data_IF_593443170126
#
_entry.id   IF_593443170126
#
_cell.length_a   1.000
_cell.length_b   1.000
_cell.length_c   1.000
_cell.angle_alpha   90.00
_cell.angle_beta   90.00
_cell.angle_gamma   90.00
#
_symmetry.space_group_name_H-M   'P 1'
#
loop_
_entity.id
_entity.type
_entity.pdbx_description
1 polymer ?
#
# COMPACT_ATOMS: atom_id res chain seq x y z
N UNK A 1 -19.32 44.17 -20.34
CA UNK A 1 -19.32 43.58 -19.15
C UNK A 1 -19.81 42.13 -19.23
N UNK A 2 -20.11 41.19 -19.34
CA UNK A 2 -20.68 39.89 -19.42
C UNK A 2 -19.20 39.31 -20.25
N UNK A 3 -17.67 39.46 -20.71
CA UNK A 3 -16.84 38.76 -21.35
C UNK A 3 -16.12 38.27 -20.71
N UNK A 4 -15.82 39.82 -19.24
CA UNK A 4 -15.30 39.50 -18.64
C UNK A 4 -15.10 38.56 -17.02
N UNK A 5 -16.58 38.44 -16.92
CA UNK A 5 -17.12 37.58 -16.02
C UNK A 5 -17.24 36.39 -16.54
N UNK A 6 -17.51 36.17 -17.59
CA UNK A 6 -17.05 34.56 -18.53
C UNK A 6 -15.76 34.27 -18.52
N UNK A 7 -14.59 34.91 -18.57
CA UNK A 7 -13.09 34.44 -18.54
C UNK A 7 -12.79 33.98 -16.89
N UNK A 8 -13.45 34.93 -16.18
CA UNK A 8 -12.87 35.10 -14.86
C UNK A 8 -13.46 33.17 -14.59
N UNK A 9 -14.84 33.16 -14.56
CA UNK A 9 -15.38 31.81 -14.63
C UNK A 9 -14.62 30.81 -15.10
N UNK A 10 -14.44 30.91 -16.45
CA UNK A 10 -13.42 29.58 -16.91
C UNK A 10 -11.63 29.37 -16.16
N UNK A 11 -11.32 30.60 -15.49
CA UNK A 11 -10.23 30.67 -14.73
C UNK A 11 -10.38 29.69 -13.55
N UNK A 12 -11.48 30.00 -12.94
CA UNK A 12 -11.78 29.35 -11.53
C UNK A 12 -11.90 28.16 -12.25
N UNK A 13 -12.73 27.44 -12.89
CA UNK A 13 -12.66 26.32 -13.27
C UNK A 13 -11.75 25.67 -14.06
N UNK A 14 -10.64 25.88 -14.74
CA UNK A 14 -9.20 25.51 -15.20
C UNK A 14 -8.48 24.99 -13.89
N UNK A 15 -8.33 26.20 -12.87
CA UNK A 15 -7.47 26.05 -11.30
C UNK A 15 -8.34 25.22 -11.21
N UNK A 16 -9.13 24.71 -10.60
CA UNK A 16 -10.36 23.68 -9.84
C UNK A 16 -9.91 22.22 -10.64
N UNK A 17 -9.59 22.31 -11.81
CA UNK A 17 -9.20 20.98 -12.52
C UNK A 17 -7.89 20.97 -12.66
N UNK A 18 -7.09 21.57 -12.17
CA UNK A 18 -5.63 21.54 -12.39
C UNK A 18 -5.11 21.33 -10.83
N UNK A 19 -6.26 21.42 -10.25
CA UNK A 19 -5.95 21.34 -8.52
C UNK A 19 -6.49 19.92 -8.07
N UNK A 20 -7.72 19.39 -8.84
CA UNK A 20 -8.06 18.02 -8.72
C UNK A 20 -7.04 17.01 -9.40
N UNK A 21 -6.75 17.56 -10.34
CA UNK A 21 -5.60 16.96 -11.29
C UNK A 21 -4.37 16.46 -10.23
N UNK A 22 -3.71 17.50 -9.86
CA UNK A 22 -2.25 17.38 -9.00
C UNK A 22 -2.86 16.26 -7.64
N UNK A 23 -4.30 16.14 -7.25
CA UNK A 23 -4.26 15.11 -6.18
C UNK A 23 -4.16 13.71 -6.56
N UNK A 24 -4.13 13.39 -7.90
CA UNK A 24 -3.76 12.01 -8.56
C UNK A 24 -2.30 12.04 -8.63
N UNK A 25 -2.01 13.31 -8.83
CA UNK A 25 -0.25 13.01 -9.81
C UNK A 25 0.30 13.07 -8.34
N UNK A 26 0.17 13.70 -7.74
CA UNK A 26 1.34 13.63 -5.92
C UNK A 26 2.23 11.66 -5.89
N UNK A 27 3.05 12.53 -6.18
CA UNK A 27 4.09 11.01 -5.28
C UNK A 27 3.64 10.37 -3.99
N UNK A 28 4.10 9.51 -4.01
CA UNK A 28 3.92 8.43 -2.66
C UNK A 28 5.07 8.78 -2.38
N UNK A 29 4.91 8.88 -1.00
CA UNK A 29 6.30 8.46 0.29
C UNK A 29 6.38 7.22 0.47
N UNK A 30 7.77 6.80 0.41
CA UNK A 30 8.04 5.60 1.23
C UNK A 30 7.39 6.02 2.66
N UNK A 31 7.01 5.20 3.68
CA UNK A 31 6.75 5.04 4.98
C UNK A 31 7.67 3.96 5.93
N UNK A 32 7.77 2.46 5.33
CA UNK A 32 8.32 1.59 5.79
C UNK A 32 8.32 0.60 4.73
N UNK A 33 9.80 -0.22 5.03
CA UNK A 33 9.85 -1.68 4.01
C UNK A 33 10.22 -2.88 5.38
N UNK A 34 9.46 -3.70 4.69
CA UNK A 34 9.48 -5.01 5.74
C UNK A 34 10.29 -5.80 4.59
N UNK A 35 11.31 -6.66 4.71
CA UNK A 35 11.89 -7.60 4.14
C UNK A 35 11.19 -8.89 4.43
N UNK A 36 11.14 -9.67 3.67
CA UNK A 36 10.39 -11.25 4.14
C UNK A 36 12.11 -11.96 4.48
N UNK A 37 12.01 -13.11 5.89
CA UNK A 37 13.35 -13.77 5.75
C UNK A 37 13.96 -14.41 5.17
N UNK A 38 13.66 -14.68 3.87
CA UNK A 38 14.17 -15.52 2.62
C UNK A 38 14.71 -14.18 1.64
N UNK A 39 14.87 -12.98 2.18
CA UNK A 39 15.83 -12.14 1.54
C UNK A 39 15.07 -11.54 0.19
N UNK A 40 13.89 -12.22 -0.19
CA UNK A 40 14.02 -12.78 -2.11
C UNK A 40 12.85 -11.37 -2.10
N UNK A 41 11.66 -11.31 -0.83
CA UNK A 41 10.47 -10.48 -1.08
C UNK A 41 10.53 -9.16 -0.05
N UNK A 42 9.97 -8.26 -0.27
CA UNK A 42 9.76 -7.07 0.38
C UNK A 42 8.74 -6.19 0.26
N UNK A 43 7.82 -5.98 1.25
CA UNK A 43 6.45 -5.32 1.63
C UNK A 43 7.19 -3.54 1.45
N UNK A 44 6.86 -2.93 0.65
CA UNK A 44 6.76 -1.69 0.50
C UNK A 44 5.44 -0.89 1.02
N UNK A 45 5.56 0.11 2.16
CA UNK A 45 4.40 0.74 2.39
C UNK A 45 4.79 1.79 2.32
N UNK A 46 3.22 2.70 1.73
CA UNK A 46 3.50 3.96 1.33
C UNK A 46 2.45 4.88 1.41
N UNK A 47 2.64 6.23 1.88
CA UNK A 47 1.16 7.15 2.03
C UNK A 47 1.74 7.98 0.39
N UNK A 48 0.13 8.74 0.74
CA UNK A 48 0.24 10.52 -0.37
C UNK A 48 0.84 11.35 0.45
N UNK A 49 1.83 11.89 -0.73
CA UNK A 49 2.54 12.87 0.30
C UNK A 49 2.14 14.15 0.32
N UNK A 50 0.82 14.04 -0.05
CA UNK A 50 -0.05 15.61 0.72
C UNK A 50 0.07 15.35 2.45
N UNK A 51 0.14 13.97 2.44
CA UNK A 51 -0.71 13.25 4.03
C UNK A 51 0.35 14.00 5.19
N UNK A 52 1.52 14.49 4.61
CA UNK A 52 2.81 14.58 5.65
C UNK A 52 2.60 16.46 6.11
N UNK A 53 2.15 17.04 5.02
CA UNK A 53 1.45 17.94 5.44
C UNK A 53 0.54 18.83 6.54
N UNK A 54 -0.13 17.37 6.38
CA UNK A 54 -1.73 17.17 7.21
C UNK A 54 -1.20 17.30 8.70
N UNK A 55 -1.86 18.47 9.50
CA UNK A 55 -1.41 18.43 10.89
C UNK A 55 -2.01 17.44 12.01
N UNK A 56 -1.52 16.58 12.06
CA UNK A 56 -2.33 15.44 13.30
C UNK A 56 -2.47 15.68 14.26
N UNK A 57 -3.63 15.53 15.30
CA UNK A 57 -3.33 15.48 16.10
C UNK A 57 -2.31 15.52 17.53
N UNK A 58 -2.11 15.54 18.37
CA UNK A 58 -1.03 15.20 19.39
C UNK A 58 -1.39 13.94 19.47
N UNK A 59 -0.29 12.41 19.50
CA UNK A 59 -0.80 10.89 19.61
C UNK A 59 -1.42 10.41 18.47
N UNK A 60 -1.66 10.90 17.15
CA UNK A 60 -2.01 10.17 16.16
C UNK A 60 -0.92 10.32 15.31
N UNK A 61 0.45 10.55 15.30
CA UNK A 61 1.49 10.67 14.38
C UNK A 61 1.23 8.80 13.87
N UNK A 62 0.61 8.54 12.47
CA UNK A 62 0.95 6.93 12.29
C UNK A 62 -0.48 7.05 11.74
N UNK A 63 -1.37 7.45 11.93
CA UNK A 63 -2.73 7.63 11.76
C UNK A 63 -3.15 7.83 10.02
N UNK A 64 -2.41 7.49 9.59
CA UNK A 64 -2.05 7.47 8.18
C UNK A 64 -2.69 6.69 7.28
N UNK A 65 -3.58 6.66 5.75
CA UNK A 65 -4.10 5.99 5.15
C UNK A 65 -3.18 5.89 3.94
N UNK A 66 -2.74 4.61 3.89
CA UNK A 66 -1.75 4.08 2.76
C UNK A 66 -2.04 2.95 2.05
N UNK A 67 -0.75 2.29 1.70
CA UNK A 67 -0.87 1.28 0.79
C UNK A 67 0.40 0.62 1.49
N UNK A 68 -0.32 -0.99 0.98
CA UNK A 68 1.29 -1.86 0.86
C UNK A 68 1.13 -2.53 -0.78
N UNK A 69 2.27 -2.74 -0.69
CA UNK A 69 2.76 -3.40 -2.34
C UNK A 69 3.78 -4.31 -1.89
N UNK A 70 3.82 -5.56 -2.72
CA UNK A 70 4.80 -6.23 -2.26
C UNK A 70 5.82 -6.65 -4.01
N UNK A 71 6.76 -6.49 -3.40
CA UNK A 71 7.82 -6.98 -4.57
C UNK A 71 8.76 -7.90 -4.46
N UNK A 72 9.01 -8.59 -5.78
CA UNK A 72 10.60 -9.83 -5.89
C UNK A 72 12.17 -8.76 -5.75
N UNK A 73 12.87 -9.83 -5.43
CA UNK A 73 13.98 -8.94 -6.06
C UNK A 73 14.34 -8.49 -7.75
N UNK A 74 13.45 -9.03 -8.40
CA UNK A 74 13.65 -8.65 -9.50
C UNK A 74 12.57 -7.30 -10.36
N UNK A 75 12.06 -7.31 -9.31
CA UNK A 75 11.32 -5.91 -9.66
C UNK A 75 9.81 -6.41 -9.89
N UNK A 76 9.26 -7.73 -9.76
CA UNK A 76 8.08 -8.13 -10.18
C UNK A 76 7.00 -8.05 -9.05
N UNK A 77 6.03 -7.53 -9.46
CA UNK A 77 4.70 -6.85 -8.51
C UNK A 77 4.05 -8.10 -7.98
N UNK A 78 3.81 -8.08 -6.81
CA UNK A 78 2.34 -9.19 -6.31
C UNK A 78 0.97 -8.91 -5.81
N UNK A 79 0.91 -7.42 -6.20
CA UNK A 79 -0.51 -6.42 -6.28
C UNK A 79 0.34 -5.40 -4.47
N UNK A 80 -1.06 -4.79 -5.15
CA UNK A 80 -1.16 -3.41 -4.11
C UNK A 80 -2.31 -3.64 -3.28
N UNK A 81 -2.26 -3.42 -1.64
CA UNK A 81 -3.58 -3.08 -0.96
C UNK A 81 -3.53 -1.59 -0.14
N UNK A 82 -4.89 -1.30 -0.01
CA UNK A 82 -5.11 -0.32 0.36
C UNK A 82 -5.12 -0.66 2.04
N UNK A 83 -4.75 0.18 2.80
CA UNK A 83 -4.39 0.68 4.35
C UNK A 83 -4.92 1.86 4.88
N UNK A 84 -6.10 1.71 5.93
CA UNK A 84 -6.80 2.43 6.35
C UNK A 84 -5.73 3.13 7.36
N UNK A 85 -4.83 2.28 8.05
CA UNK A 85 -3.87 3.01 9.09
C UNK A 85 -2.58 2.53 8.96
N UNK A 86 -1.59 3.09 8.14
CA UNK A 86 -0.15 2.38 8.22
C UNK A 86 0.40 1.98 9.74
N UNK A 87 -0.03 2.42 10.56
CA UNK A 87 0.67 2.09 11.84
C UNK A 87 -0.06 1.13 12.76
N UNK A 88 -1.46 0.59 12.11
CA UNK A 88 -2.31 -0.37 12.53
C UNK A 88 -1.98 -1.91 11.89
N UNK A 89 -1.13 -1.24 10.82
CA UNK A 89 -1.22 -3.08 9.96
C UNK A 89 -0.61 -3.98 10.24
N UNK A 90 -0.96 -4.75 11.29
CA UNK A 90 -0.05 -5.86 11.51
C UNK A 90 0.32 -6.97 10.46
N UNK A 91 1.39 -6.62 10.00
CA UNK A 91 1.91 -6.97 8.64
C UNK A 91 2.97 -8.30 9.37
N UNK A 92 2.52 -9.43 8.80
CA UNK A 92 3.69 -10.46 8.58
C UNK A 92 3.34 -11.35 7.18
N UNK A 93 4.60 -12.15 7.43
CA UNK A 93 5.29 -13.21 6.71
C UNK A 93 5.04 -14.27 6.95
N UNK A 94 4.56 -15.30 5.90
CA UNK A 94 3.72 -16.60 6.34
C UNK A 94 4.62 -17.67 5.22
N UNK A 95 4.64 -18.67 5.62
CA UNK A 95 4.86 -19.78 4.37
C UNK A 95 4.67 -19.59 2.93
N UNK A 96 4.32 -18.88 2.38
CA UNK A 96 3.44 -18.85 0.80
C UNK A 96 3.18 -17.47 0.43
N UNK A 97 3.40 -16.35 0.91
CA UNK A 97 2.77 -14.87 1.30
C UNK A 97 3.15 -14.34 2.50
N UNK A 98 2.14 -13.20 2.42
CA UNK A 98 1.80 -12.55 3.46
C UNK A 98 0.58 -12.13 4.02
N UNK A 99 0.53 -11.53 4.87
CA UNK A 99 -0.69 -11.00 5.37
C UNK A 99 -0.71 -9.81 6.38
N UNK A 100 -1.78 -9.47 6.56
CA UNK A 100 -2.19 -8.06 6.97
C UNK A 100 -3.64 -8.22 7.91
N UNK A 101 -3.99 -7.44 8.42
CA UNK A 101 -5.95 -7.24 8.97
C UNK A 101 -6.34 -7.16 7.96
N UNK A 102 -6.64 -6.65 6.88
CA UNK A 102 -7.67 -6.62 5.97
C UNK A 102 -6.92 -6.86 4.53
N UNK A 103 -5.94 -8.03 4.67
CA UNK A 103 -5.65 -8.77 3.27
C UNK A 103 -4.73 -9.62 3.25
N UNK A 104 -4.43 -10.60 2.27
CA UNK A 104 -3.55 -11.52 2.13
C UNK A 104 -3.18 -11.75 1.15
N UNK A 105 -1.81 -12.17 0.52
CA UNK A 105 -1.48 -12.50 -0.61
C UNK A 105 -0.63 -13.95 -0.33
N UNK A 106 -0.96 -14.82 -1.90
CA UNK A 106 -0.26 -16.09 -1.68
C UNK A 106 0.34 -16.03 -3.17
N UNK A 107 1.61 -16.46 -2.46
CA UNK A 107 2.58 -16.28 -4.00
C UNK A 107 2.90 -17.34 -5.03
N UNK A 108 2.14 -18.70 -4.34
CA UNK A 108 2.60 -20.10 -4.78
C UNK A 108 1.48 -19.98 -6.02
N UNK A 109 -0.01 -19.21 -5.12
CA UNK A 109 -1.50 -19.34 -6.19
C UNK A 109 -0.97 -18.23 -7.42
N UNK A 110 -0.52 -17.21 -6.61
CA UNK A 110 -0.30 -15.89 -7.49
C UNK A 110 -1.42 -15.09 -7.18
N UNK A 111 -2.29 -15.25 -5.97
CA UNK A 111 -3.40 -14.44 -5.57
C UNK A 111 -3.38 -13.05 -4.48
N UNK A 112 -3.76 -12.25 -4.78
CA UNK A 112 -3.80 -11.36 -3.95
C UNK A 112 -5.43 -11.24 -3.18
N UNK A 113 -6.37 -10.98 -2.03
CA UNK A 113 -7.46 -11.05 -1.48
C UNK A 113 -7.01 -10.09 -0.63
N UNK A 114 -7.97 -8.63 -0.62
CA UNK A 114 -8.71 -7.75 0.05
C UNK A 114 -9.78 -8.27 0.53
N UNK A 115 -10.42 -7.45 2.18
CA UNK A 115 -11.30 -7.39 2.91
C UNK A 115 -11.60 -5.85 3.35
N UNK A 116 -13.23 -5.81 2.90
CA UNK A 116 -13.43 -4.81 3.09
C UNK A 116 -15.03 -4.69 3.82
N UNK A 117 -15.66 -3.72 3.85
CA UNK A 117 -17.11 -3.79 4.61
C UNK A 117 -18.18 -4.58 3.74
N UNK A 118 -17.92 -4.61 2.38
CA UNK A 118 -18.74 -5.04 1.20
C UNK A 118 -18.36 -6.71 0.82
N UNK A 119 -16.93 -7.49 1.44
CA UNK A 119 -16.87 -8.33 1.57
C UNK A 119 -15.62 -8.96 1.22
N UNK A 120 -15.18 -10.05 0.97
CA UNK A 120 -13.73 -10.47 -0.10
C UNK A 120 -13.76 -10.08 -1.21
N UNK A 121 -12.74 -9.63 -1.76
CA UNK A 121 -12.44 -9.10 -2.86
C UNK A 121 -10.90 -9.88 -3.71
N UNK A 122 -10.96 -10.63 -4.63
CA UNK A 122 -10.29 -11.00 -5.09
C UNK A 122 -9.46 -10.18 -6.22
N UNK A 123 -8.21 -10.37 -6.11
CA UNK A 123 -7.33 -9.34 -6.55
C UNK A 123 -6.32 -10.14 -7.20
N UNK A 124 -6.50 -9.93 -8.68
CA UNK A 124 -5.86 -10.75 -9.23
C UNK A 124 -4.29 -10.67 -9.64
N UNK A 125 -3.25 -11.03 -9.47
CA UNK A 125 -1.95 -10.68 -9.76
C UNK A 125 -1.89 -11.63 -11.20
N UNK A 126 -1.49 -10.58 -11.91
CA UNK A 126 -1.13 -11.06 -13.69
C UNK A 126 -0.19 -12.62 -13.36
N UNK A 127 -0.55 -13.48 -14.28
CA UNK A 127 0.25 -14.78 -14.17
C UNK A 127 1.45 -14.95 -14.08
N UNK A 128 2.04 -14.94 -12.91
CA UNK A 128 3.89 -15.53 -13.08
C UNK A 128 3.32 -16.24 -12.50
N UNK A 129 4.57 -17.19 -13.00
CA UNK A 129 4.97 -18.72 -12.28
C UNK A 129 5.44 -17.99 -11.18
N UNK A 130 5.11 -18.46 -9.87
CA UNK A 130 6.24 -18.07 -8.12
C UNK A 130 7.38 -18.53 -8.79
N UNK A 131 8.26 -18.12 -8.05
CA UNK A 131 9.74 -18.44 -8.39
C UNK A 131 10.04 -19.28 -7.38
N UNK A 132 9.49 -18.80 -6.29
CA UNK A 132 10.66 -20.04 -4.98
C UNK A 132 9.53 -19.64 -3.50
N UNK A 133 9.49 -20.84 -2.80
CA UNK A 133 8.71 -20.89 -1.34
C UNK A 133 9.21 -19.78 -0.63
N UNK A 134 8.63 -19.23 0.11
CA UNK A 134 9.56 -18.14 1.20
C UNK A 134 9.63 -19.21 2.48
N UNK A 135 10.55 -19.29 3.07
CA UNK A 135 11.11 -20.52 3.71
C UNK A 135 10.52 -19.60 4.92
N UNK A 136 9.73 -20.45 5.96
CA UNK A 136 9.23 -20.21 7.16
C UNK A 136 10.86 -19.91 7.95
N UNK A 137 10.87 -18.83 8.81
CA UNK A 137 11.61 -18.85 9.64
C UNK A 137 11.37 -19.62 11.23
N UNK A 138 12.23 -20.60 11.20
CA UNK A 138 11.92 -21.71 12.46
C UNK A 138 12.26 -20.77 13.47
N UNK A 139 10.69 -20.90 14.34
CA UNK A 139 11.16 -19.87 15.33
C UNK A 139 12.09 -20.79 16.43
N UNK A 140 13.04 -19.59 16.51
CA UNK A 140 14.49 -20.71 17.33
C UNK A 140 13.34 -20.33 18.73
N UNK A 141 12.98 -21.68 19.42
CA UNK A 141 12.88 -22.37 21.15
C UNK A 141 13.76 -21.61 21.61
N UNK A 142 13.94 -20.20 22.51
CA UNK A 142 15.03 -20.19 23.12
C UNK A 142 14.31 -21.09 24.13
N UNK A 143 15.42 -22.04 24.53
CA UNK A 143 14.94 -22.96 25.89
C UNK A 143 16.03 -22.12 26.79
N UNK A 144 15.17 -21.69 27.56
CA UNK A 144 15.95 -21.09 28.89
C UNK A 144 16.98 -22.39 29.81
N UNK A 145 18.13 -22.38 29.73
CA UNK A 145 19.07 -22.97 30.88
C UNK A 145 19.04 -21.90 32.10
#
# INVERSE_FOLDING_TARGET
MKLRKRLLIYGIIASLLIVASAGIILPRTEYDIYRAPSGEYKAIFTYRSYLAFIPMMPGSSGDKSGFVKIIDNSGNDYGELPLEMLNAAEFRWTEYGAEIYNGKWNFKKGTCYHWDSSGEHKVFIKDRKPSHPVRPTSVLSVVDQ
#
